data_IF_245724251914
#
_entry.id   IF_245724251914
#
_cell.length_a   1.000
_cell.length_b   1.000
_cell.length_c   1.000
_cell.angle_alpha   90.00
_cell.angle_beta   90.00
_cell.angle_gamma   90.00
#
_symmetry.space_group_name_H-M   'P 1'
#
loop_
_entity.id
_entity.type
_entity.pdbx_description
1 polymer ?
#
# COMPACT_ATOMS: atom_id res chain seq x y z
N UNK A 1 30.23 38.10 29.15
CA UNK A 1 30.02 37.66 27.58
C UNK A 1 29.87 36.58 27.10
N UNK A 2 29.84 35.30 28.06
CA UNK A 2 29.84 34.17 27.32
C UNK A 2 29.12 33.55 27.26
N UNK A 3 27.56 33.74 27.77
CA UNK A 3 26.55 33.06 27.62
C UNK A 3 25.68 33.09 26.25
N UNK A 4 25.46 34.07 25.37
CA UNK A 4 25.16 34.04 24.23
C UNK A 4 25.65 33.09 23.18
N UNK A 5 27.01 32.84 22.98
CA UNK A 5 27.73 32.00 21.99
C UNK A 5 27.36 30.64 22.40
N UNK A 6 27.56 30.26 23.82
CA UNK A 6 27.03 29.00 24.09
C UNK A 6 25.48 28.13 23.65
N UNK A 7 24.87 29.19 23.34
CA UNK A 7 23.09 28.90 22.97
C UNK A 7 23.08 28.79 21.81
N UNK A 8 23.55 30.32 20.99
CA UNK A 8 23.43 29.87 19.24
C UNK A 8 24.09 28.65 18.69
N UNK A 9 25.04 28.30 19.44
CA UNK A 9 25.91 26.82 19.16
C UNK A 9 25.50 25.56 19.22
N UNK A 10 24.55 25.73 20.24
CA UNK A 10 23.59 24.17 20.66
C UNK A 10 22.51 24.20 20.07
N UNK A 11 22.10 25.03 19.31
CA UNK A 11 20.43 25.40 18.81
C UNK A 11 21.13 24.78 17.07
N UNK A 12 22.02 25.24 16.76
CA UNK A 12 22.39 24.91 15.51
C UNK A 12 22.95 23.27 15.46
N UNK A 13 23.41 22.33 16.26
CA UNK A 13 23.16 20.85 16.90
C UNK A 13 21.78 20.72 16.49
N UNK A 14 21.13 20.89 17.47
CA UNK A 14 19.52 20.60 17.36
C UNK A 14 19.30 20.05 16.47
N UNK A 15 19.39 21.46 15.41
CA UNK A 15 18.46 21.84 14.07
C UNK A 15 19.41 20.72 13.14
N UNK A 16 20.71 20.64 13.28
CA UNK A 16 21.65 19.34 12.54
C UNK A 16 20.96 17.79 12.76
N UNK A 17 21.06 17.77 13.97
CA UNK A 17 20.35 16.55 14.75
C UNK A 17 19.21 15.91 13.92
N UNK A 18 17.91 16.90 14.47
CA UNK A 18 16.37 17.21 14.04
C UNK A 18 16.61 16.71 12.06
N UNK A 19 17.44 17.81 11.54
CA UNK A 19 17.45 17.83 10.15
C UNK A 19 17.79 16.19 9.69
N UNK A 20 18.96 15.67 10.31
CA UNK A 20 19.25 13.94 10.22
C UNK A 20 18.86 13.16 10.14
N UNK A 21 17.92 13.26 11.38
CA UNK A 21 17.14 12.17 11.72
C UNK A 21 15.94 12.23 10.62
N UNK A 22 15.44 13.44 10.44
CA UNK A 22 14.06 13.27 9.86
C UNK A 22 14.46 13.49 8.03
N UNK A 23 15.99 13.41 7.83
CA UNK A 23 15.85 13.13 6.30
C UNK A 23 16.29 11.94 5.71
N UNK A 24 16.35 10.83 7.29
CA UNK A 24 16.09 9.22 6.71
C UNK A 24 14.75 8.88 7.13
N UNK A 25 14.06 9.68 7.43
CA UNK A 25 12.42 8.85 7.20
C UNK A 25 11.77 9.67 5.65
N UNK A 26 12.27 10.15 5.16
CA UNK A 26 11.67 10.41 3.90
C UNK A 26 12.32 9.01 2.76
N UNK A 27 11.01 8.43 2.91
CA UNK A 27 11.43 6.91 1.94
C UNK A 27 10.97 7.86 0.47
N UNK A 28 11.43 7.13 -0.71
CA UNK A 28 11.41 7.89 -1.86
C UNK A 28 10.21 7.55 -2.35
N UNK A 29 9.18 8.47 -2.65
CA UNK A 29 7.78 8.72 -3.26
C UNK A 29 8.02 7.48 -4.57
N UNK A 30 7.44 6.65 -4.31
CA UNK A 30 7.29 5.44 -5.62
C UNK A 30 6.09 5.73 -6.17
N UNK A 31 6.03 5.40 -7.46
CA UNK A 31 4.83 5.34 -8.67
C UNK A 31 3.33 5.18 -8.19
N UNK A 32 3.61 3.96 -6.78
CA UNK A 32 2.60 3.14 -5.98
C UNK A 32 1.99 4.40 -5.19
N UNK A 33 2.82 4.82 -4.67
CA UNK A 33 2.19 6.12 -3.56
C UNK A 33 1.48 6.97 -4.14
N UNK A 34 2.26 7.36 -5.50
CA UNK A 34 1.43 8.61 -6.56
C UNK A 34 0.28 8.12 -6.98
N UNK A 35 0.39 6.83 -7.11
CA UNK A 35 -1.45 6.27 -7.84
C UNK A 35 -2.20 5.86 -6.03
N UNK A 36 -1.74 5.83 -5.44
CA UNK A 36 -2.88 5.26 -4.01
C UNK A 36 -3.25 7.11 -3.39
N UNK A 37 -2.18 8.30 -4.02
CA UNK A 37 -2.90 9.42 -3.22
C UNK A 37 -3.94 9.76 -4.69
N UNK A 38 -4.11 9.65 -6.19
CA UNK A 38 -4.75 10.04 -7.07
C UNK A 38 -6.16 9.28 -6.70
N UNK A 39 -5.70 7.85 -5.73
CA UNK A 39 -6.88 6.89 -5.85
C UNK A 39 -8.18 7.80 -4.36
N UNK A 40 -7.21 7.81 -3.73
CA UNK A 40 -8.05 8.64 -2.48
C UNK A 40 -8.13 10.14 -2.60
N UNK A 41 -8.22 10.86 -3.70
CA UNK A 41 -8.74 11.94 -3.85
C UNK A 41 -10.00 11.99 -5.21
N UNK A 42 -9.80 10.78 -6.31
CA UNK A 42 -10.52 10.94 -7.14
C UNK A 42 -11.71 9.94 -6.52
N UNK A 43 -11.74 8.81 -5.84
CA UNK A 43 -12.36 7.84 -5.85
C UNK A 43 -14.01 8.04 -4.60
N UNK A 44 -13.27 8.33 -3.61
CA UNK A 44 -14.39 9.23 -2.49
C UNK A 44 -15.69 9.89 -2.66
N UNK A 45 -15.45 10.76 -3.89
CA UNK A 45 -16.49 10.98 -4.67
C UNK A 45 -17.58 10.20 -5.47
N UNK A 46 -17.41 9.64 -5.73
CA UNK A 46 -18.05 8.40 -6.86
C UNK A 46 -18.47 7.02 -5.61
N UNK A 47 -17.62 6.53 -4.59
CA UNK A 47 -18.26 5.54 -3.89
C UNK A 47 -18.57 5.69 -2.43
N UNK A 48 -18.26 7.23 -2.06
CA UNK A 48 -18.80 7.97 -0.94
C UNK A 48 -18.20 6.97 0.47
N UNK A 49 -19.40 6.39 1.39
CA UNK A 49 -19.16 5.86 2.61
C UNK A 49 -18.35 4.31 2.29
N UNK A 50 -18.27 3.42 0.85
CA UNK A 50 -18.00 2.57 0.69
C UNK A 50 -16.27 2.29 -0.07
N UNK A 51 -15.81 3.87 -0.32
CA UNK A 51 -14.61 3.83 -0.34
C UNK A 51 -13.32 3.10 0.40
N UNK A 52 -14.17 3.07 1.54
CA UNK A 52 -12.43 2.59 2.35
C UNK A 52 -12.60 0.56 2.29
N UNK A 53 -13.62 0.54 2.25
CA UNK A 53 -13.67 -1.01 2.01
C UNK A 53 -13.03 -1.90 0.52
N UNK A 54 -13.56 -0.39 -0.38
CA UNK A 54 -12.83 -0.77 -1.42
C UNK A 54 -11.25 -0.54 -1.57
N UNK A 55 -11.10 0.14 -1.14
CA UNK A 55 -9.76 0.32 -0.87
C UNK A 55 -8.98 -0.75 -0.27
N UNK A 56 -9.45 -1.50 1.11
CA UNK A 56 -8.53 -2.39 1.46
C UNK A 56 -8.97 -3.25 0.69
N UNK A 57 -9.68 -3.84 -0.34
CA UNK A 57 -9.97 -5.06 -1.44
C UNK A 57 -8.56 -5.20 -1.66
N UNK A 58 -8.81 -3.68 -2.79
CA UNK A 58 -7.58 -3.28 -3.87
C UNK A 58 -5.99 -3.74 -3.21
N UNK A 59 -6.10 -3.51 -1.92
CA UNK A 59 -4.40 -3.45 -1.43
C UNK A 59 -4.31 -5.57 -0.88
N UNK A 60 -5.27 -5.94 -0.92
CA UNK A 60 -5.63 -7.19 -0.41
C UNK A 60 -5.38 -8.28 -1.06
N UNK A 61 -5.46 -9.75 -1.10
CA UNK A 61 -4.64 -10.45 -2.24
C UNK A 61 -5.93 -10.66 -3.13
N UNK A 62 -5.95 -10.30 -4.41
CA UNK A 62 -6.53 -10.36 -5.20
C UNK A 62 -7.30 -12.02 -5.41
N UNK A 63 -8.68 -11.79 -5.68
CA UNK A 63 -9.25 -13.39 -6.22
C UNK A 63 -9.25 -14.01 -7.00
N UNK A 64 -9.22 -15.15 -7.33
CA UNK A 64 -8.95 -15.14 -9.05
C UNK A 64 -10.40 -16.11 -9.13
N UNK A 65 -10.99 -16.30 -10.13
CA UNK A 65 -11.93 -17.58 -10.58
C UNK A 65 -11.51 -18.44 -11.86
N UNK A 66 -11.12 -19.32 -11.46
CA UNK A 66 -10.74 -20.27 -13.05
C UNK A 66 -12.48 -20.31 -13.80
N UNK A 67 -12.00 -19.62 -15.22
CA UNK A 67 -12.82 -19.76 -16.26
C UNK A 67 -12.93 -20.72 -16.89
N UNK A 68 -13.95 -21.68 -17.09
CA UNK A 68 -13.90 -23.23 -17.97
C UNK A 68 -14.26 -22.70 -19.39
N UNK A 69 -13.08 -23.20 -20.16
CA UNK A 69 -12.89 -23.23 -21.63
C UNK A 69 -14.29 -24.55 -22.05
N UNK A 70 -15.78 -23.79 -22.51
CA UNK A 70 -16.32 -24.41 -22.88
C UNK A 70 -16.13 -26.04 -24.26
N UNK A 71 -14.94 -25.53 -25.38
CA UNK A 71 -14.40 -26.67 -25.89
C UNK A 71 -13.65 -27.72 -25.47
N UNK A 72 -12.99 -27.32 -24.17
CA UNK A 72 -12.41 -28.66 -23.74
C UNK A 72 -13.41 -29.27 -22.94
N UNK A 73 -12.80 -30.37 -22.52
CA UNK A 73 -13.23 -31.53 -21.87
C UNK A 73 -13.41 -30.99 -20.15
N UNK A 74 -14.81 -30.57 -20.05
CA UNK A 74 -14.64 -29.64 -18.43
C UNK A 74 -15.08 -30.82 -17.69
N UNK A 75 -15.52 -31.93 -17.38
CA UNK A 75 -16.25 -32.70 -16.16
C UNK A 75 -14.35 -33.31 -15.62
N UNK A 76 -13.27 -33.94 -16.31
CA UNK A 76 -12.24 -33.38 -15.70
C UNK A 76 -11.30 -32.35 -15.48
N UNK A 77 -11.98 -31.71 -16.03
CA UNK A 77 -11.00 -30.02 -15.21
C UNK A 77 -11.99 -30.06 -14.02
N UNK A 78 -13.50 -29.86 -13.82
CA UNK A 78 -13.81 -29.52 -12.67
C UNK A 78 -13.84 -30.63 -11.27
N UNK A 79 -12.90 -31.98 -11.87
CA UNK A 79 -12.58 -32.65 -10.61
C UNK A 79 -11.65 -32.06 -10.49
N UNK A 80 -10.44 -31.87 -11.31
CA UNK A 80 -9.17 -31.64 -10.65
C UNK A 80 -9.53 -29.80 -10.00
N UNK A 81 -9.84 -28.96 -10.61
CA UNK A 81 -10.03 -27.70 -9.70
C UNK A 81 -10.89 -28.07 -7.98
N UNK A 82 -11.73 -29.08 -7.73
CA UNK A 82 -12.40 -29.26 -7.06
C UNK A 82 -11.43 -30.11 -5.99
N UNK A 83 -10.61 -30.83 -6.38
CA UNK A 83 -9.25 -31.32 -5.67
C UNK A 83 -8.68 -30.72 -4.99
N UNK A 84 -8.17 -29.37 -5.67
CA UNK A 84 -6.87 -28.48 -5.82
C UNK A 84 -7.79 -27.22 -4.97
N UNK A 85 -8.98 -27.05 -4.99
CA UNK A 85 -9.71 -25.98 -3.72
C UNK A 85 -9.68 -26.60 -2.08
N UNK A 86 -9.94 -27.78 -2.21
CA UNK A 86 -10.05 -28.59 -1.05
C UNK A 86 -8.78 -28.54 -0.25
N UNK A 87 -7.67 -28.84 -1.22
CA UNK A 87 -6.29 -29.54 -0.67
C UNK A 87 -5.82 -28.10 0.07
N UNK A 88 -6.09 -27.18 -0.57
CA UNK A 88 -5.25 -25.12 -0.30
C UNK A 88 -6.36 -24.58 1.12
N UNK A 89 -7.29 -25.37 1.41
CA UNK A 89 -8.13 -24.68 2.61
C UNK A 89 -7.21 -25.34 3.75
#
# INVERSE_FOLDING_TARGET
MLSVTTKVRRESRLIWYLQKRFKKVSAKVTNVDRALQYFDIAMPPVYQARWPSIRLALLSKQRYVALLNSFADYDHIIEDLYVSYNSTI
#
